data_IF_703434064552
#
_entry.id   IF_703434064552
#
_cell.length_a   1.000
_cell.length_b   1.000
_cell.length_c   1.000
_cell.angle_alpha   90.00
_cell.angle_beta   90.00
_cell.angle_gamma   90.00
#
_symmetry.space_group_name_H-M   'P 1'
#
loop_
_entity.id
_entity.type
_entity.pdbx_description
1 polymer ?
#
# COMPACT_ATOMS: atom_id res chain seq x y z
N UNK A 1 38.38 -23.64 -68.75
CA UNK A 1 37.35 -24.58 -69.53
C UNK A 1 36.70 -24.61 -68.90
N UNK A 2 35.25 -23.80 -68.60
CA UNK A 2 34.24 -23.38 -69.62
C UNK A 2 33.58 -22.56 -68.52
N UNK A 3 33.89 -20.92 -69.13
CA UNK A 3 33.20 -20.23 -70.14
C UNK A 3 31.08 -20.33 -69.21
N UNK A 4 31.05 -19.10 -69.26
CA UNK A 4 30.53 -17.42 -69.93
C UNK A 4 29.79 -17.14 -68.53
N UNK A 5 30.41 -15.65 -68.52
CA UNK A 5 30.14 -14.38 -68.62
C UNK A 5 28.82 -13.27 -68.12
N UNK A 6 29.03 -12.14 -67.46
CA UNK A 6 28.39 -10.70 -68.02
C UNK A 6 27.04 -10.53 -67.35
N UNK A 7 26.75 -9.54 -67.14
CA UNK A 7 27.07 -7.65 -67.47
C UNK A 7 26.80 -6.88 -66.57
N UNK A 8 27.57 -5.93 -66.73
CA UNK A 8 27.19 -4.33 -66.14
C UNK A 8 25.82 -3.94 -66.38
N UNK A 9 25.16 -2.97 -66.25
CA UNK A 9 24.75 -1.77 -66.72
C UNK A 9 23.94 -0.39 -65.73
N UNK A 10 24.85 0.66 -65.47
CA UNK A 10 25.07 1.95 -64.78
C UNK A 10 23.24 2.57 -66.13
N UNK A 11 22.93 2.99 -65.42
CA UNK A 11 22.20 4.50 -65.83
C UNK A 11 21.61 5.47 -64.87
N UNK A 12 21.83 6.42 -64.78
CA UNK A 12 21.49 8.09 -64.08
C UNK A 12 20.58 8.56 -64.98
N UNK A 13 19.64 9.52 -64.22
CA UNK A 13 18.89 10.58 -64.80
C UNK A 13 17.57 10.27 -64.31
N UNK A 14 16.82 11.31 -64.07
CA UNK A 14 16.74 12.47 -64.70
C UNK A 14 15.63 13.34 -63.07
N UNK A 15 16.44 15.07 -62.66
CA UNK A 15 15.64 15.64 -61.81
C UNK A 15 14.50 16.56 -62.52
N UNK A 16 13.08 16.66 -61.88
CA UNK A 16 12.94 17.90 -61.86
C UNK A 16 11.01 18.61 -61.33
N UNK A 17 10.60 18.98 -61.39
CA UNK A 17 9.87 19.61 -60.28
C UNK A 17 8.62 20.34 -60.39
N UNK A 18 7.93 20.66 -59.35
CA UNK A 18 6.93 21.55 -58.56
C UNK A 18 5.61 21.47 -59.23
N UNK A 19 4.28 21.29 -58.30
CA UNK A 19 3.55 22.27 -58.18
C UNK A 19 2.90 23.26 -57.14
N UNK A 20 2.71 24.08 -57.25
CA UNK A 20 2.14 25.27 -56.42
C UNK A 20 0.63 24.99 -56.15
N UNK A 21 -0.02 25.17 -54.86
CA UNK A 21 -1.47 25.79 -55.35
C UNK A 21 -1.42 26.67 -53.75
N UNK A 22 -1.85 27.66 -54.02
CA UNK A 22 -2.07 28.62 -53.26
C UNK A 22 -3.47 29.58 -52.67
N UNK A 23 -3.94 29.11 -51.73
CA UNK A 23 -4.81 30.02 -50.98
C UNK A 23 -6.84 29.98 -51.58
N UNK A 24 -7.39 30.32 -50.87
CA UNK A 24 -7.58 31.53 -49.53
C UNK A 24 -8.53 31.27 -48.32
N UNK A 25 -7.66 32.33 -47.07
CA UNK A 25 -8.68 32.90 -46.40
C UNK A 25 -10.11 32.14 -45.82
N UNK A 26 -10.28 31.54 -44.76
CA UNK A 26 -11.76 32.04 -43.87
C UNK A 26 -11.03 32.10 -42.53
N UNK A 27 -11.59 33.47 -41.67
CA UNK A 27 -11.58 34.08 -40.93
C UNK A 27 -12.78 34.16 -40.19
N UNK A 28 -12.93 33.08 -38.44
CA UNK A 28 -14.23 33.28 -38.51
C UNK A 28 -14.10 33.82 -36.78
N UNK A 29 -14.64 34.54 -36.82
CA UNK A 29 -14.02 35.25 -35.08
C UNK A 29 -15.52 35.02 -34.50
N UNK A 30 -15.64 34.78 -33.31
CA UNK A 30 -16.95 34.37 -32.42
C UNK A 30 -17.42 33.71 -31.66
N UNK A 31 -18.08 33.00 -30.76
CA UNK A 31 -18.27 33.38 -30.06
C UNK A 31 -17.77 32.70 -28.50
N UNK A 32 -17.90 33.68 -27.60
CA UNK A 32 -18.43 33.09 -25.83
C UNK A 32 -19.22 31.57 -25.49
N UNK A 33 -18.36 31.01 -24.86
CA UNK A 33 -19.05 30.18 -24.08
C UNK A 33 -18.42 30.13 -23.03
N UNK A 34 -19.08 30.50 -21.75
CA UNK A 34 -19.28 30.68 -20.30
C UNK A 34 -19.32 29.25 -19.86
N UNK A 35 -18.40 28.16 -19.38
CA UNK A 35 -18.92 27.10 -18.91
C UNK A 35 -18.64 26.77 -16.86
N UNK A 36 -19.07 27.76 -16.34
CA UNK A 36 -19.22 26.26 -14.81
C UNK A 36 -18.04 26.54 -14.14
N UNK A 37 -17.99 27.70 -12.84
CA UNK A 37 -17.18 27.74 -11.59
C UNK A 37 -17.66 26.06 -11.13
N UNK A 38 -16.83 25.43 -11.01
CA UNK A 38 -16.49 24.65 -9.83
C UNK A 38 -17.14 25.29 -8.36
N UNK A 39 -18.17 25.44 -8.31
CA UNK A 39 -18.62 25.49 -6.83
C UNK A 39 -18.34 24.29 -6.00
N UNK A 40 -16.97 24.31 -5.15
CA UNK A 40 -16.91 23.75 -4.07
C UNK A 40 -18.47 23.85 -3.28
N UNK A 41 -19.40 23.14 -2.90
CA UNK A 41 -20.52 23.08 -2.28
C UNK A 41 -19.67 22.87 -0.66
N UNK A 42 -19.26 23.59 -0.16
CA UNK A 42 -18.70 23.70 1.93
C UNK A 42 -20.13 24.01 2.35
N UNK A 43 -20.64 22.09 2.42
CA UNK A 43 -22.08 21.91 2.99
C UNK A 43 -21.51 22.31 4.72
N UNK A 44 -21.90 23.61 5.02
CA UNK A 44 -21.82 23.39 6.97
C UNK A 44 -23.38 23.47 7.22
N UNK A 45 -23.94 22.43 7.53
CA UNK A 45 -25.40 22.02 7.82
C UNK A 45 -25.48 21.90 9.14
N UNK A 46 -26.10 22.88 9.92
CA UNK A 46 -27.21 22.17 11.15
C UNK A 46 -28.05 21.51 10.53
N UNK A 47 -28.09 20.41 11.22
CA UNK A 47 -29.59 19.48 10.45
C UNK A 47 -30.70 19.29 11.40
N UNK A 48 -31.68 19.79 10.69
CA UNK A 48 -32.98 19.04 11.30
C UNK A 48 -33.49 17.93 10.08
N UNK A 49 -34.16 17.03 10.61
CA UNK A 49 -34.86 15.70 10.74
C UNK A 49 -35.33 15.41 9.44
N UNK A 50 -35.60 14.87 8.50
CA UNK A 50 -36.69 13.89 8.31
C UNK A 50 -35.89 12.76 6.76
N UNK A 51 -36.34 11.35 7.33
CA UNK A 51 -35.68 10.03 6.69
C UNK A 51 -36.97 9.53 5.93
N UNK A 52 -35.77 8.67 4.94
CA UNK A 52 -36.93 7.54 4.51
C UNK A 52 -35.60 6.38 4.34
N UNK A 53 -36.32 5.49 4.76
CA UNK A 53 -35.91 3.37 4.71
C UNK A 53 -34.02 3.32 4.29
N UNK A 54 -33.84 3.02 5.76
CA UNK A 54 -32.65 2.98 5.99
C UNK A 54 -32.24 1.08 5.74
N UNK A 55 -31.21 0.91 4.82
CA UNK A 55 -30.58 -0.59 4.87
C UNK A 55 -29.68 -0.39 6.69
N UNK A 56 -30.42 -1.38 7.32
CA UNK A 56 -29.89 -1.44 8.53
C UNK A 56 -28.34 -2.16 8.57
N UNK A 57 -27.70 -1.01 9.39
CA UNK A 57 -26.54 -1.11 9.44
C UNK A 57 -26.86 -2.16 10.88
N UNK A 58 -25.62 -2.65 10.80
CA UNK A 58 -25.73 -4.09 12.33
C UNK A 58 -25.29 -3.08 13.63
N UNK A 59 -26.03 -3.28 14.70
CA UNK A 59 -25.79 -2.26 15.86
C UNK A 59 -24.67 -2.71 16.56
N UNK A 60 -23.89 -1.32 16.97
CA UNK A 60 -22.81 -1.06 17.20
C UNK A 60 -22.07 -2.69 18.19
N UNK A 61 -21.44 -2.89 18.19
CA UNK A 61 -21.07 -4.38 18.63
C UNK A 61 -20.09 -4.33 19.41
N UNK A 62 -20.54 -4.71 20.75
CA UNK A 62 -19.63 -4.49 21.86
C UNK A 62 -18.74 -6.25 21.45
N UNK A 63 -17.00 -6.09 21.56
CA UNK A 63 -16.62 -7.09 20.98
C UNK A 63 -15.58 -7.30 22.21
N UNK A 64 -15.75 -7.80 23.04
CA UNK A 64 -14.28 -8.47 23.93
C UNK A 64 -13.47 -9.11 23.41
N UNK A 65 -11.94 -9.39 22.88
CA UNK A 65 -11.52 -9.65 22.26
C UNK A 65 -9.83 -9.60 22.17
N UNK A 66 -9.06 -10.01 22.72
CA UNK A 66 -7.65 -10.06 22.61
C UNK A 66 -7.88 -11.49 21.62
N UNK A 67 -7.24 -11.07 20.86
CA UNK A 67 -6.01 -12.16 19.91
C UNK A 67 -5.72 -11.33 18.89
N UNK A 68 -4.33 -11.69 18.02
CA UNK A 68 -3.74 -11.55 17.21
C UNK A 68 -3.81 -13.02 15.84
N UNK A 69 -4.21 -12.75 15.12
CA UNK A 69 -4.21 -13.23 14.06
C UNK A 69 -4.40 -12.01 12.28
N UNK A 70 -3.26 -11.83 12.44
CA UNK A 70 -3.60 -11.37 10.96
C UNK A 70 -3.48 -12.05 9.34
N UNK A 71 -4.64 -11.56 8.83
CA UNK A 71 -5.49 -11.95 7.14
C UNK A 71 -4.30 -12.02 6.60
N UNK A 72 -3.50 -12.38 5.36
CA UNK A 72 -2.56 -12.66 4.39
C UNK A 72 -2.76 -11.15 4.05
N UNK A 73 -1.73 -10.52 4.83
CA UNK A 73 -1.11 -9.04 4.76
C UNK A 73 -0.52 -9.09 2.88
N UNK A 74 -1.07 -8.17 2.28
CA UNK A 74 -0.61 -7.52 1.21
C UNK A 74 0.79 -7.17 2.16
N UNK A 75 2.29 -7.73 1.09
CA UNK A 75 3.11 -7.55 2.03
C UNK A 75 4.09 -8.79 2.74
N UNK A 76 3.20 -9.94 2.13
CA UNK A 76 3.78 -11.41 3.32
C UNK A 76 5.16 -11.73 3.61
N UNK A 77 5.74 -11.12 2.76
CA UNK A 77 7.27 -11.20 2.53
C UNK A 77 8.01 -10.04 3.29
N UNK A 78 7.62 -8.86 3.74
CA UNK A 78 8.19 -7.75 4.10
C UNK A 78 8.20 -8.18 5.70
N UNK A 79 7.20 -8.76 6.08
CA UNK A 79 7.24 -8.96 7.76
C UNK A 79 6.23 -7.96 8.33
N UNK A 80 6.36 -7.67 9.65
CA UNK A 80 6.01 -6.74 10.97
C UNK A 80 7.08 -5.33 10.07
N UNK A 81 6.15 -4.43 10.25
CA UNK A 81 6.23 -3.08 10.53
C UNK A 81 7.68 -2.38 11.55
N UNK A 82 8.53 -2.51 11.01
CA UNK A 82 10.09 -2.04 11.92
C UNK A 82 9.49 -0.76 12.85
N UNK A 83 9.34 -0.69 13.88
CA UNK A 83 9.93 0.48 14.68
C UNK A 83 10.45 1.51 14.29
N UNK A 84 11.73 1.44 13.91
CA UNK A 84 12.56 2.24 13.27
C UNK A 84 12.19 2.96 12.35
N UNK A 85 11.19 2.34 11.34
CA UNK A 85 11.12 3.32 9.61
C UNK A 85 9.65 3.96 10.05
N UNK A 86 10.23 4.96 9.76
CA UNK A 86 9.50 6.73 9.55
C UNK A 86 8.59 6.03 8.82
N UNK A 87 7.78 6.36 8.31
CA UNK A 87 6.29 6.01 7.36
C UNK A 87 6.17 6.99 6.87
N UNK A 88 6.70 8.24 7.29
CA UNK A 88 6.12 9.73 6.83
C UNK A 88 6.93 10.01 5.65
N UNK A 89 8.42 9.80 5.29
CA UNK A 89 8.97 9.81 3.98
C UNK A 89 8.28 8.94 2.81
N UNK A 90 6.98 8.14 3.36
CA UNK A 90 6.39 7.76 2.26
C UNK A 90 5.44 8.14 2.08
N UNK A 91 4.71 9.12 2.89
CA UNK A 91 3.41 10.42 2.48
C UNK A 91 3.54 10.51 0.73
N UNK A 92 2.45 10.43 0.22
CA UNK A 92 2.43 11.14 -1.04
C UNK A 92 2.36 12.29 -0.82
N UNK A 93 2.83 13.76 -2.22
CA UNK A 93 2.32 15.39 -1.46
C UNK A 93 1.68 15.51 -2.17
N UNK A 94 1.41 15.28 -3.44
CA UNK A 94 0.23 15.46 -4.50
C UNK A 94 -1.43 14.93 -3.59
N UNK A 95 -2.38 15.92 -3.30
CA UNK A 95 -3.13 15.37 -2.83
C UNK A 95 -4.29 14.52 -4.05
N UNK A 96 -4.21 15.41 -5.31
CA UNK A 96 -5.11 14.96 -6.21
C UNK A 96 -5.08 13.49 -6.80
N UNK A 97 -3.22 13.27 -6.25
CA UNK A 97 -2.94 11.73 -6.79
C UNK A 97 -3.99 10.58 -5.77
N UNK A 98 -3.80 11.05 -4.57
CA UNK A 98 -4.31 10.78 -2.85
C UNK A 98 -6.11 10.45 -3.73
N UNK A 99 -6.29 11.32 -4.16
CA UNK A 99 -7.85 11.06 -4.38
C UNK A 99 -8.14 10.39 -5.70
N UNK A 100 -7.62 10.56 -6.74
CA UNK A 100 -8.02 9.47 -7.18
C UNK A 100 -7.16 7.95 -7.17
N UNK A 101 -6.70 7.54 -6.23
CA UNK A 101 -6.21 6.70 -6.30
C UNK A 101 -6.48 5.55 -5.48
N UNK A 102 -7.91 6.09 -4.69
CA UNK A 102 -8.48 5.41 -3.61
C UNK A 102 -9.52 4.24 -4.32
N UNK A 103 -9.15 3.15 -4.05
CA UNK A 103 -10.30 2.11 -4.42
C UNK A 103 -11.05 1.32 -3.53
N UNK A 104 -12.47 0.79 -3.67
CA UNK A 104 -12.79 -0.28 -2.97
C UNK A 104 -12.80 -1.50 -3.37
N UNK A 105 -12.24 -2.52 -2.46
CA UNK A 105 -12.46 -4.34 -2.63
C UNK A 105 -13.14 -4.98 -2.42
N UNK A 106 -13.89 -5.83 -3.03
CA UNK A 106 -14.37 -6.60 -2.52
C UNK A 106 -13.30 -8.16 -1.91
N UNK A 107 -13.24 -7.82 -0.57
CA UNK A 107 -12.75 -8.88 0.29
C UNK A 107 -13.43 -10.58 0.33
N UNK A 108 -13.25 -11.21 -0.26
CA UNK A 108 -14.14 -12.59 -0.73
C UNK A 108 -13.88 -13.25 1.03
N UNK A 109 -14.73 -13.83 1.20
CA UNK A 109 -14.80 -14.33 2.77
C UNK A 109 -13.63 -15.62 2.45
N UNK A 110 -12.77 -15.49 3.51
CA UNK A 110 -11.87 -16.50 3.74
C UNK A 110 -12.21 -17.75 4.30
N UNK A 111 -12.10 -18.95 4.11
CA UNK A 111 -13.08 -19.99 3.99
C UNK A 111 -11.92 -20.98 5.74
N UNK A 112 -10.77 -20.24 6.17
CA UNK A 112 -10.41 -20.67 7.39
C UNK A 112 -10.09 -19.83 8.36
N UNK A 113 -11.08 -18.25 7.95
CA UNK A 113 -9.99 -17.08 8.86
C UNK A 113 -11.78 -16.84 9.71
N UNK A 114 -12.95 -17.63 9.12
CA UNK A 114 -14.39 -17.15 9.50
C UNK A 114 -14.59 -15.85 9.19
N UNK A 115 -13.53 -14.96 8.46
CA UNK A 115 -14.09 -13.73 7.97
C UNK A 115 -15.08 -13.56 7.15
N UNK A 116 -16.38 -12.47 7.60
CA UNK A 116 -17.50 -12.45 6.84
C UNK A 116 -16.64 -11.77 5.15
N UNK A 117 -16.99 -11.93 4.10
CA UNK A 117 -17.13 -11.01 2.50
C UNK A 117 -17.33 -9.57 3.20
N UNK A 118 -16.51 -8.83 2.80
CA UNK A 118 -16.44 -7.08 3.41
C UNK A 118 -16.01 -6.24 2.07
N UNK A 119 -16.34 -5.20 1.88
CA UNK A 119 -15.98 -4.09 1.27
C UNK A 119 -14.56 -3.53 1.90
N UNK A 120 -13.36 -3.66 1.61
CA UNK A 120 -12.16 -2.83 2.14
C UNK A 120 -11.84 -1.27 0.85
N UNK A 121 -11.12 -0.67 1.69
CA UNK A 121 -10.37 0.03 1.00
C UNK A 121 -8.85 -0.24 0.57
N UNK A 122 -8.69 0.27 -0.74
CA UNK A 122 -7.39 -0.19 -1.51
C UNK A 122 -7.21 0.96 -2.43
N UNK A 123 -5.95 0.78 -3.32
CA UNK A 123 -5.02 1.59 -4.53
C UNK A 123 -5.53 1.27 -5.69
N UNK A 124 -5.92 2.22 -6.94
CA UNK A 124 -5.56 1.60 -8.31
C UNK A 124 -4.71 1.23 -8.29
N UNK A 125 -3.55 2.02 -8.38
CA UNK A 125 -1.92 1.78 -8.71
C UNK A 125 -1.26 0.69 -7.23
N UNK A 126 -2.05 -0.62 -7.55
CA UNK A 126 -1.26 -1.47 -6.47
C UNK A 126 0.13 -1.94 -6.67
N UNK A 127 0.59 -1.14 -7.89
CA UNK A 127 1.88 -2.25 -7.89
C UNK A 127 3.06 -1.09 -7.12
N UNK A 128 2.63 0.33 -7.28
CA UNK A 128 3.17 1.44 -6.84
C UNK A 128 2.78 1.97 -5.58
N UNK A 129 1.65 1.91 -4.95
CA UNK A 129 0.93 2.58 -4.00
C UNK A 129 0.56 1.41 -2.96
N UNK A 130 0.39 1.86 -1.73
CA UNK A 130 0.30 0.87 -0.70
C UNK A 130 -0.80 1.90 0.20
N UNK A 131 -2.07 0.91 1.01
CA UNK A 131 -3.00 1.67 2.01
C UNK A 131 -2.00 1.30 3.58
N UNK A 132 -2.00 2.04 4.37
CA UNK A 132 -1.28 2.13 5.15
C UNK A 132 -2.48 2.41 6.61
N UNK A 133 -2.27 1.60 7.44
CA UNK A 133 -3.07 1.57 8.69
C UNK A 133 -2.80 2.06 9.86
N UNK A 134 -2.92 3.79 9.91
CA UNK A 134 -2.64 4.72 11.57
C UNK A 134 -3.91 4.43 12.50
N UNK A 135 -3.16 4.46 14.09
CA UNK A 135 -3.99 5.02 14.58
C UNK A 135 -3.72 6.40 15.19
N UNK A 136 -4.72 7.06 15.42
CA UNK A 136 -4.97 8.36 16.57
C UNK A 136 -5.77 8.55 17.59
N UNK A 137 -4.80 8.64 18.54
CA UNK A 137 -5.61 8.63 20.07
C UNK A 137 -5.82 10.19 20.22
N UNK A 138 -7.05 10.56 20.41
CA UNK A 138 -7.62 11.80 20.74
C UNK A 138 -8.43 11.73 22.05
N UNK A 139 -7.57 13.11 22.77
CA UNK A 139 -8.70 13.10 24.26
C UNK A 139 -9.95 14.26 24.24
N UNK A 140 -10.96 13.08 24.79
CA UNK A 140 -12.29 14.13 24.13
C UNK A 140 -12.33 14.95 25.17
N UNK A 141 -12.99 16.26 24.90
CA UNK A 141 -13.32 17.46 25.95
C UNK A 141 -14.74 17.48 26.20
N UNK A 142 -14.78 17.85 26.81
CA UNK A 142 -16.77 18.70 27.40
C UNK A 142 -16.49 19.92 26.20
N UNK A 143 -16.02 20.61 26.19
CA UNK A 143 -16.13 22.05 26.01
C UNK A 143 -15.91 22.04 24.50
N UNK A 144 -15.42 21.25 23.70
CA UNK A 144 -15.39 20.94 22.08
C UNK A 144 -16.14 19.50 22.02
N UNK A 145 -16.96 20.28 20.93
CA UNK A 145 -17.78 18.68 20.43
C UNK A 145 -16.93 18.57 19.14
N UNK A 146 -17.30 17.18 18.84
CA UNK A 146 -16.48 16.45 17.53
C UNK A 146 -15.57 16.36 16.96
N UNK A 147 -14.70 15.90 16.13
CA UNK A 147 -13.63 15.32 15.78
C UNK A 147 -12.55 16.76 15.65
N UNK A 148 -13.13 17.51 14.80
CA UNK A 148 -12.28 18.89 14.47
C UNK A 148 -11.68 18.47 12.88
N UNK A 149 -12.48 17.15 12.09
CA UNK A 149 -12.33 16.92 11.04
C UNK A 149 -13.04 17.26 10.08
N UNK A 150 -12.70 18.12 8.32
CA UNK A 150 -13.53 18.19 7.50
C UNK A 150 -13.31 16.77 6.84
N UNK A 151 -14.36 16.25 6.37
CA UNK A 151 -14.84 15.02 5.56
C UNK A 151 -15.18 15.79 4.08
N UNK A 152 -14.72 15.02 3.00
CA UNK A 152 -15.32 15.18 1.57
C UNK A 152 -15.34 13.76 1.18
N UNK A 153 -16.34 13.92 0.62
CA UNK A 153 -16.84 12.14 -0.19
C UNK A 153 -16.26 12.32 -1.68
N UNK A 154 -15.03 11.26 -2.24
CA UNK A 154 -14.70 11.18 -3.25
C UNK A 154 -15.06 10.33 -4.21
N UNK A 155 -15.50 9.31 -3.71
CA UNK A 155 -16.94 8.17 -4.55
C UNK A 155 -18.23 7.65 -3.82
N UNK A 156 -19.07 7.89 -4.05
CA UNK A 156 -20.05 8.03 -3.69
C UNK A 156 -21.71 7.92 -4.19
N UNK A 157 -22.72 8.75 -3.88
CA UNK A 157 -23.94 8.85 -4.34
C UNK A 157 -24.90 8.13 -4.15
N UNK A 158 -24.47 6.95 -3.88
CA UNK A 158 -25.36 5.76 -4.15
C UNK A 158 -26.43 5.59 -2.72
N UNK A 159 -27.54 4.87 -2.91
CA UNK A 159 -28.86 4.65 -2.34
C UNK A 159 -27.76 3.99 -1.04
N UNK A 160 -27.18 3.31 -1.28
CA UNK A 160 -26.78 1.66 -0.84
C UNK A 160 -25.88 2.32 1.02
N UNK A 161 -25.43 3.83 0.34
CA UNK A 161 -24.78 4.05 1.47
C UNK A 161 -23.21 3.69 1.69
N UNK A 162 -22.45 2.86 0.40
CA UNK A 162 -21.60 2.77 0.06
C UNK A 162 -20.62 4.15 -0.78
N UNK A 163 -19.75 4.51 -0.42
CA UNK A 163 -18.92 5.50 -0.59
C UNK A 163 -17.41 5.46 -0.02
N UNK A 164 -16.37 6.47 -0.92
CA UNK A 164 -14.73 7.01 -0.10
C UNK A 164 -15.09 7.97 0.31
N UNK A 165 -15.22 8.03 1.63
CA UNK A 165 -14.99 9.91 2.35
C UNK A 165 -13.33 9.72 3.06
N UNK A 166 -12.70 10.67 2.60
CA UNK A 166 -11.42 11.27 3.10
C UNK A 166 -12.13 12.10 4.12
N UNK A 167 -10.57 12.94 4.46
CA UNK A 167 -9.87 14.11 4.94
C UNK A 167 -9.83 15.11 4.34
N UNK A 168 -10.89 16.30 4.33
CA UNK A 168 -9.89 17.49 3.13
C UNK A 168 -9.73 18.56 4.00
N UNK A 169 -9.37 18.24 5.64
CA UNK A 169 -8.65 19.27 6.23
C UNK A 169 -9.13 19.17 7.93
N UNK A 170 -8.56 19.92 8.64
CA UNK A 170 -8.95 20.49 10.00
C UNK A 170 -9.83 21.20 10.06
N UNK A 171 -10.53 21.10 11.25
CA UNK A 171 -11.24 22.48 11.95
C UNK A 171 -10.30 23.27 12.37
N UNK A 172 -10.17 24.78 11.83
CA UNK A 172 -9.24 26.08 12.80
C UNK A 172 -9.88 25.57 14.16
N UNK A 173 -9.18 25.59 14.85
CA UNK A 173 -9.46 25.81 16.58
C UNK A 173 -10.29 24.13 16.88
N UNK A 174 -10.12 23.44 16.17
CA UNK A 174 -11.09 21.78 16.66
C UNK A 174 -9.72 20.89 17.45
N UNK A 175 -10.75 20.07 18.04
CA UNK A 175 -9.57 18.80 18.19
C UNK A 175 -8.21 18.35 18.43
N UNK A 176 -8.77 17.87 17.06
CA UNK A 176 -7.79 17.32 16.15
C UNK A 176 -6.02 18.43 15.86
N UNK A 177 -6.63 19.24 15.88
CA UNK A 177 -6.11 20.45 15.76
C UNK A 177 -4.81 21.08 16.71
N UNK A 178 -5.64 21.51 17.56
CA UNK A 178 -5.27 21.02 19.16
C UNK A 178 -4.28 20.67 19.98
N UNK A 179 -4.28 19.35 20.05
CA UNK A 179 -4.11 17.87 19.76
C UNK A 179 -2.51 17.60 19.14
N UNK A 180 -2.64 18.14 17.87
CA UNK A 180 -1.34 17.37 17.26
C UNK A 180 -1.67 16.52 16.36
N UNK A 181 -2.47 16.07 16.00
CA UNK A 181 -3.16 14.97 15.55
C UNK A 181 -2.32 14.65 14.08
N UNK A 182 -1.63 13.00 14.25
CA UNK A 182 -1.34 12.74 12.82
C UNK A 182 -2.53 11.94 11.73
N UNK A 183 -3.65 13.26 11.57
CA UNK A 183 -3.99 13.61 10.87
C UNK A 183 -3.78 14.16 9.15
N UNK A 184 -3.76 13.55 8.55
CA UNK A 184 -3.28 14.33 6.81
C UNK A 184 -4.97 14.62 5.79
N UNK A 185 -4.80 15.19 5.08
CA UNK A 185 -5.71 15.38 4.21
C UNK A 185 -5.35 14.35 3.09
N UNK A 186 -6.65 13.72 2.24
CA UNK A 186 -6.49 12.36 1.96
C UNK A 186 -6.68 11.01 2.61
N UNK A 187 -6.65 10.52 4.15
CA UNK A 187 -6.70 9.51 4.85
C UNK A 187 -8.34 9.71 4.84
N UNK A 188 -8.26 8.32 5.15
CA UNK A 188 -9.79 7.67 5.47
C UNK A 188 -10.27 6.98 6.52
N UNK A 189 -11.11 7.62 7.54
CA UNK A 189 -11.67 6.66 8.27
C UNK A 189 -11.75 5.65 8.45
N UNK A 190 -11.42 4.54 8.94
CA UNK A 190 -11.70 3.08 8.86
C UNK A 190 -12.66 2.73 9.74
N UNK A 191 -12.67 3.22 11.32
CA UNK A 191 -13.24 2.98 12.45
C UNK A 191 -12.89 4.27 13.64
N UNK A 192 -14.16 4.26 14.03
CA UNK A 192 -13.83 5.29 15.54
C UNK A 192 -14.24 4.22 16.51
N UNK A 193 -13.44 4.39 18.02
CA UNK A 193 -13.31 4.08 18.80
C UNK A 193 -13.89 4.58 20.05
N UNK A 194 -14.43 4.70 20.90
CA UNK A 194 -14.86 5.16 22.32
C UNK A 194 -14.30 4.44 23.53
N UNK A 195 -12.75 4.66 23.83
CA UNK A 195 -12.12 4.16 24.97
C UNK A 195 -12.89 4.77 26.33
N UNK A 196 -13.37 4.18 27.11
CA UNK A 196 -14.19 4.45 28.30
C UNK A 196 -13.37 3.54 29.76
N UNK A 197 -12.40 4.60 30.27
CA UNK A 197 -11.73 3.79 31.70
C UNK A 197 -12.85 4.47 32.64
N UNK A 198 -13.10 2.93 33.85
CA UNK A 198 -13.60 3.12 34.62
C UNK A 198 -13.18 2.43 35.76
N UNK A 199 -12.75 3.62 37.07
CA UNK A 199 -12.02 3.18 38.22
C UNK A 199 -13.20 2.55 39.41
N UNK A 200 -13.39 1.45 39.80
CA UNK A 200 -13.93 0.86 40.60
C UNK A 200 -13.37 0.33 41.56
N UNK A 201 -13.48 1.25 42.81
CA UNK A 201 -13.06 0.36 44.02
C UNK A 201 -13.75 -1.04 44.71
N UNK A 202 -13.56 -1.40 44.47
CA UNK A 202 -14.37 -3.16 44.96
C UNK A 202 -13.89 -3.19 46.92
N UNK A 203 -14.20 -3.27 47.52
CA UNK A 203 -14.61 -3.23 48.82
C UNK A 203 -13.67 -4.02 49.42
N UNK A 204 -12.89 -4.86 49.01
CA UNK A 204 -11.82 -5.76 49.69
C UNK A 204 -9.99 -6.29 48.80
N UNK A 205 -10.61 -5.60 47.49
CA UNK A 205 -9.50 -6.11 46.75
C UNK A 205 -8.84 -4.77 45.74
N UNK A 206 -8.08 -4.14 45.90
CA UNK A 206 -7.71 -2.57 45.03
C UNK A 206 -8.42 -1.80 44.14
N UNK A 207 -7.82 -1.15 43.72
CA UNK A 207 -8.72 -0.40 42.19
C UNK A 207 -8.47 -1.44 41.27
N UNK A 208 -9.84 -1.35 40.72
CA UNK A 208 -10.10 -2.52 39.11
C UNK A 208 -10.49 -1.23 38.32
N UNK A 209 -9.59 -0.95 37.30
CA UNK A 209 -9.43 -0.43 36.22
C UNK A 209 -10.36 -1.28 34.61
N UNK A 210 -11.74 -0.89 34.76
CA UNK A 210 -12.26 -1.50 33.58
C UNK A 210 -12.28 -0.72 32.52
N UNK A 211 -11.73 -0.98 31.10
CA UNK A 211 -11.48 -0.08 30.01
C UNK A 211 -13.15 -0.72 28.86
N UNK A 212 -13.93 0.04 28.38
CA UNK A 212 -14.76 -0.44 27.28
C UNK A 212 -14.53 0.20 26.54
N UNK A 213 -14.93 -0.58 25.10
CA UNK A 213 -14.27 -0.08 24.32
C UNK A 213 -15.82 -0.48 23.11
N UNK A 214 -16.49 1.14 22.30
CA UNK A 214 -17.42 0.83 21.60
C UNK A 214 -16.91 1.55 20.23
N UNK A 215 -17.16 0.61 19.00
CA UNK A 215 -16.47 1.06 17.66
C UNK A 215 -17.74 1.37 16.68
N UNK A 216 -17.50 2.30 15.85
CA UNK A 216 -18.33 2.60 14.71
C UNK A 216 -17.31 2.15 13.70
N UNK A 217 -17.78 1.55 12.72
CA UNK A 217 -16.91 1.46 11.94
C UNK A 217 -17.66 2.60 10.39
N UNK A 218 -16.70 2.93 9.84
CA UNK A 218 -16.89 3.98 8.81
C UNK A 218 -16.16 3.46 7.35
N UNK A 219 -15.37 2.51 7.28
CA UNK A 219 -14.58 2.05 5.84
C UNK A 219 -15.56 1.61 4.69
N UNK A 220 -15.60 2.46 3.86
CA UNK A 220 -15.94 2.05 2.49
C UNK A 220 -17.73 3.20 3.14
N UNK A 221 -17.91 3.86 3.64
CA UNK A 221 -19.21 4.50 3.80
C UNK A 221 -18.94 5.55 3.02
N UNK A 222 -19.88 5.87 2.52
CA UNK A 222 -20.53 7.57 1.82
C UNK A 222 -20.54 8.38 3.00
N UNK A 223 -20.55 9.96 2.74
CA UNK A 223 -20.55 11.14 4.01
C UNK A 223 -21.58 11.32 4.60
N UNK A 224 -22.88 10.80 4.63
CA UNK A 224 -23.93 11.31 5.76
C UNK A 224 -23.93 9.70 6.04
N UNK A 225 -23.42 8.41 5.53
CA UNK A 225 -23.16 7.53 6.38
C UNK A 225 -21.92 7.19 7.45
N UNK A 226 -20.90 7.99 6.72
CA UNK A 226 -19.81 7.88 7.77
C UNK A 226 -20.63 8.59 8.93
N UNK A 227 -21.03 10.11 8.74
CA UNK A 227 -21.42 11.17 9.82
C UNK A 227 -21.87 10.17 10.70
N UNK A 228 -23.06 9.72 10.29
CA UNK A 228 -24.23 8.79 10.89
C UNK A 228 -23.45 7.79 12.13
N UNK A 229 -22.72 7.25 11.88
CA UNK A 229 -22.09 6.14 12.25
C UNK A 229 -20.97 6.79 13.04
N UNK A 230 -20.39 8.00 13.01
CA UNK A 230 -19.51 8.17 14.27
C UNK A 230 -20.48 9.20 15.27
N UNK A 231 -21.46 9.66 14.62
CA UNK A 231 -22.79 10.43 15.56
C UNK A 231 -23.50 8.93 16.49
N UNK A 232 -23.52 8.19 15.75
CA UNK A 232 -23.98 7.12 16.80
C UNK A 232 -23.34 6.41 18.20
N UNK A 233 -22.09 7.59 18.48
CA UNK A 233 -21.18 6.92 19.07
C UNK A 233 -21.62 7.77 20.52
N UNK A 234 -21.32 6.91 21.88
CA UNK A 234 -21.70 7.60 23.01
C UNK A 234 -21.44 9.07 23.18
N UNK A 235 -21.66 9.81 23.90
CA UNK A 235 -21.41 11.41 23.81
C UNK A 235 -20.37 11.53 24.89
N UNK A 236 -19.24 12.53 24.41
CA UNK A 236 -18.50 12.92 25.88
C UNK A 236 -19.12 12.96 27.35
N UNK A 237 -18.55 12.06 28.59
CA UNK A 237 -19.00 11.99 29.51
C UNK A 237 -19.11 13.77 30.65
N UNK A 238 -20.42 13.71 31.12
CA UNK A 238 -20.75 15.01 32.14
C UNK A 238 -20.03 15.12 32.70
N UNK A 239 -19.48 14.29 33.42
CA UNK A 239 -18.34 13.99 34.60
C UNK A 239 -17.10 13.72 34.43
N UNK A 240 -16.21 13.87 35.07
CA UNK A 240 -14.98 13.71 35.02
C UNK A 240 -13.85 12.59 34.84
N UNK A 241 -14.56 11.51 34.07
CA UNK A 241 -13.83 10.14 33.68
C UNK A 241 -13.22 10.71 32.31
N UNK A 242 -12.29 10.36 32.49
CA UNK A 242 -11.11 10.47 30.55
C UNK A 242 -12.09 9.58 29.75
N UNK A 243 -11.77 9.85 28.74
CA UNK A 243 -12.19 9.36 27.24
C UNK A 243 -10.87 9.80 26.13
N UNK A 244 -10.82 8.53 25.66
CA UNK A 244 -10.45 8.45 24.22
C UNK A 244 -11.47 8.23 22.87
N UNK A 245 -10.70 9.03 22.48
CA UNK A 245 -11.67 8.61 20.52
C UNK A 245 -10.36 7.85 19.71
N UNK A 246 -10.06 6.80 19.69
CA UNK A 246 -9.21 5.69 18.94
C UNK A 246 -9.69 6.12 17.34
N UNK A 247 -9.20 7.09 16.14
CA UNK A 247 -9.31 6.81 15.17
C UNK A 247 -8.70 5.54 14.22
N UNK A 248 -9.34 4.71 13.86
CA UNK A 248 -8.19 4.06 13.53
C UNK A 248 -8.34 4.52 11.60
N UNK A 249 -7.59 4.77 11.05
CA UNK A 249 -7.24 5.57 9.75
C UNK A 249 -6.18 4.50 8.79
N UNK A 250 -7.11 4.74 7.48
CA UNK A 250 -6.24 4.61 6.48
C UNK A 250 -5.50 5.40 5.25
N UNK A 251 -4.09 5.52 4.90
CA UNK A 251 -3.68 6.40 4.16
C UNK A 251 -3.07 5.99 3.03
N UNK A 252 -3.23 6.33 1.94
CA UNK A 252 -2.25 6.06 0.96
C UNK A 252 -0.64 6.27 0.84
N UNK A 253 0.25 5.57 0.65
CA UNK A 253 1.54 5.56 0.85
C UNK A 253 2.49 4.70 -0.43
N UNK A 254 3.47 5.82 -0.90
CA UNK A 254 4.14 4.99 -1.83
C UNK A 254 4.99 4.07 -1.25
N UNK A 255 4.84 2.83 -2.00
CA UNK A 255 5.69 1.60 -1.63
C UNK A 255 7.12 1.98 -1.84
N UNK A 256 7.86 1.20 -0.33
CA UNK A 256 9.37 1.63 -0.75
C UNK A 256 10.20 0.96 -1.73
N UNK A 257 11.11 1.35 -2.30
CA UNK A 257 11.91 1.09 -3.43
C UNK A 257 13.33 0.62 -3.03
N UNK A 258 13.62 -0.49 -3.80
CA UNK A 258 14.98 -0.85 -3.34
C UNK A 258 15.49 -1.23 -4.38
N UNK A 259 17.06 -0.42 -4.61
CA UNK A 259 18.00 -0.59 -5.87
C UNK A 259 19.10 -2.08 -5.34
N UNK A 260 18.98 -2.52 -6.38
CA UNK A 260 19.68 -4.31 -6.24
C UNK A 260 20.90 -3.89 -7.24
N UNK A 261 21.78 -4.00 -6.75
CA UNK A 261 23.04 -3.88 -7.87
C UNK A 261 23.42 -5.33 -8.07
N UNK A 262 23.07 -5.99 -9.24
CA UNK A 262 23.40 -7.26 -9.60
C UNK A 262 24.63 -7.33 -10.24
N UNK A 263 25.99 -8.43 -9.64
CA UNK A 263 27.49 -8.65 -10.07
C UNK A 263 27.20 -9.76 -10.37
N UNK A 264 28.22 -10.22 -11.48
CA UNK A 264 27.86 -11.31 -12.63
C UNK A 264 29.53 -11.90 -12.23
N UNK A 265 29.77 -13.25 -12.31
CA UNK A 265 30.76 -13.91 -12.13
C UNK A 265 31.94 -13.23 -13.12
N UNK A 266 33.38 -13.72 -13.18
CA UNK A 266 33.73 -13.01 -14.14
C UNK A 266 33.95 -14.01 -15.70
N UNK A 267 33.91 -15.59 -15.01
CA UNK A 267 33.63 -16.46 -16.33
C UNK A 267 32.30 -16.43 -17.22
N UNK A 268 31.59 -15.50 -16.46
CA UNK A 268 30.11 -14.97 -17.58
C UNK A 268 30.38 -13.78 -18.50
N UNK A 269 31.52 -13.22 -18.40
CA UNK A 269 31.82 -11.74 -19.14
C UNK A 269 29.92 -11.07 -19.27
N UNK A 270 29.93 -10.50 -18.35
CA UNK A 270 28.21 -9.87 -17.89
C UNK A 270 28.53 -8.71 -17.49
N UNK A 271 28.11 -7.24 -17.55
CA UNK A 271 28.25 -6.58 -17.18
C UNK A 271 27.33 -6.38 -16.19
N UNK A 272 28.07 -5.80 -14.60
CA UNK A 272 26.69 -5.87 -13.63
C UNK A 272 25.62 -4.70 -14.18
N UNK A 273 24.82 -5.17 -13.78
CA UNK A 273 23.11 -4.35 -13.78
C UNK A 273 22.18 -4.11 -12.56
N UNK A 274 21.67 -3.50 -12.84
CA UNK A 274 20.91 -2.44 -11.62
C UNK A 274 19.24 -2.81 -12.31
N UNK A 275 18.59 -3.55 -11.13
CA UNK A 275 17.35 -3.62 -11.15
C UNK A 275 16.47 -2.73 -9.56
N UNK A 276 15.11 -2.71 -10.39
CA UNK A 276 14.34 -1.65 -8.69
C UNK A 276 13.41 -3.02 -8.56
N UNK A 277 13.11 -3.04 -7.16
CA UNK A 277 11.80 -3.85 -7.08
C UNK A 277 11.50 -3.24 -5.54
N UNK A 278 9.92 -3.27 -5.60
CA UNK A 278 9.62 -2.85 -4.16
C UNK A 278 9.01 -3.82 -3.18
N UNK A 279 9.41 -3.18 -2.27
CA UNK A 279 9.09 -4.16 -1.07
C UNK A 279 7.73 -5.07 -1.02
N UNK A 280 8.54 -6.31 -0.77
CA UNK A 280 7.58 -7.53 -0.91
C UNK A 280 7.71 -8.03 -1.85
N UNK A 281 8.53 -7.42 -2.86
CA UNK A 281 9.19 -8.33 -4.08
C UNK A 281 10.07 -9.67 -3.73
N UNK A 282 9.74 -10.86 -4.12
CA UNK A 282 9.87 -11.78 -4.17
C UNK A 282 11.43 -12.28 -5.49
N UNK A 283 12.78 -11.76 -4.67
CA UNK A 283 14.08 -11.93 -4.97
C UNK A 283 14.32 -12.69 -6.33
N UNK A 284 14.18 -14.04 -6.66
CA UNK A 284 14.26 -15.00 -7.32
C UNK A 284 13.22 -14.39 -8.80
N UNK A 285 12.09 -14.48 -8.48
CA UNK A 285 11.35 -14.19 -9.41
C UNK A 285 11.57 -12.85 -10.31
N UNK A 286 11.77 -11.64 -9.50
CA UNK A 286 12.49 -10.63 -9.87
C UNK A 286 13.59 -10.36 -10.76
N UNK A 287 14.22 -11.63 -10.93
CA UNK A 287 15.17 -11.46 -11.46
C UNK A 287 15.17 -12.47 -12.80
N UNK A 288 14.53 -13.56 -12.35
CA UNK A 288 14.09 -14.13 -13.47
C UNK A 288 13.31 -13.33 -14.76
N UNK A 289 12.35 -12.69 -14.18
CA UNK A 289 10.89 -12.02 -15.16
C UNK A 289 12.12 -10.72 -16.17
N UNK A 290 13.00 -10.57 -15.75
CA UNK A 290 14.33 -9.84 -16.10
C UNK A 290 15.46 -10.39 -16.87
N UNK A 291 15.16 -11.68 -17.29
CA UNK A 291 16.49 -12.70 -18.27
C UNK A 291 17.36 -12.68 -17.18
N UNK A 292 17.49 -12.27 -15.16
CA UNK A 292 19.29 -12.53 -15.25
C UNK A 292 19.19 -13.88 -14.61
N UNK A 293 20.08 -14.69 -15.34
CA UNK A 293 20.76 -16.14 -15.67
C UNK A 293 20.63 -16.42 -13.87
N UNK A 294 19.90 -17.22 -13.71
CA UNK A 294 20.07 -18.09 -11.98
C UNK A 294 20.12 -19.62 -12.35
N UNK A 295 19.86 -20.15 -11.76
CA UNK A 295 20.72 -21.58 -11.82
C UNK A 295 21.60 -21.56 -11.86
N UNK A 296 22.42 -21.45 -11.32
CA UNK A 296 24.13 -22.22 -10.69
C UNK A 296 24.65 -23.34 -11.27
N UNK A 297 25.20 -24.23 -12.52
CA UNK A 297 24.95 -25.06 -12.94
C UNK A 297 26.06 -26.14 -12.00
N UNK A 298 26.99 -25.28 -11.09
CA UNK A 298 27.40 -26.55 -9.88
C UNK A 298 26.69 -26.51 -8.81
N UNK A 299 25.94 -25.92 -8.84
CA UNK A 299 24.70 -26.41 -7.76
C UNK A 299 24.09 -27.49 -7.68
N UNK A 300 24.02 -28.60 -6.75
CA UNK A 300 23.38 -29.58 -7.09
C UNK A 300 22.03 -29.87 -6.04
N UNK A 301 20.96 -30.60 -6.50
CA UNK A 301 19.59 -30.74 -6.20
C UNK A 301 19.73 -31.41 -5.10
N UNK A 302 18.80 -31.39 -3.53
CA UNK A 302 19.78 -31.68 -2.26
C UNK A 302 18.42 -32.97 -2.42
N UNK A 303 17.22 -33.04 -2.73
CA UNK A 303 16.29 -33.78 -2.47
C UNK A 303 16.25 -35.07 -3.70
N UNK A 304 17.09 -34.37 -4.96
CA UNK A 304 17.06 -35.89 -6.12
C UNK A 304 19.02 -36.14 -6.41
N UNK A 305 19.47 -35.72 -5.73
CA UNK A 305 21.11 -35.75 -5.89
C UNK A 305 21.27 -34.85 -7.96
N UNK A 306 20.17 -35.42 -8.80
CA UNK A 306 20.27 -35.48 -10.32
C UNK A 306 20.74 -33.22 -10.71
N UNK A 307 20.47 -33.45 -11.57
CA UNK A 307 20.22 -32.05 -12.16
C UNK A 307 19.05 -31.06 -12.20
N UNK A 308 18.80 -29.99 -12.37
CA UNK A 308 17.51 -28.81 -12.25
C UNK A 308 17.78 -28.11 -11.00
N UNK A 309 15.98 -27.27 -11.26
CA UNK A 309 16.17 -26.65 -10.28
C UNK A 309 14.22 -26.74 -9.61
N UNK A 310 14.04 -26.71 -8.44
CA UNK A 310 13.00 -27.01 -7.43
C UNK A 310 11.57 -26.36 -7.50
N UNK A 311 11.41 -25.34 -8.61
CA UNK A 311 11.02 -24.12 -8.93
C UNK A 311 10.61 -23.33 -7.64
N UNK A 312 11.05 -22.80 -7.01
CA UNK A 312 11.27 -22.15 -5.95
C UNK A 312 10.90 -23.02 -4.56
N UNK A 313 10.95 -24.46 -4.46
CA UNK A 313 10.54 -25.19 -3.04
C UNK A 313 11.75 -25.35 -2.14
N UNK A 314 12.61 -24.84 -2.46
CA UNK A 314 14.19 -24.36 -1.82
C UNK A 314 14.49 -25.49 -1.25
N UNK A 315 14.75 -26.23 -2.40
CA UNK A 315 15.15 -27.92 -2.04
C UNK A 315 16.55 -27.86 -3.33
N UNK A 316 17.06 -26.97 -3.93
CA UNK A 316 17.79 -27.00 -4.99
C UNK A 316 19.35 -26.35 -4.90
N UNK A 317 19.52 -25.46 -4.09
CA UNK A 317 20.43 -24.08 -4.19
C UNK A 317 20.67 -23.61 -5.13
N UNK A 318 19.85 -23.96 -6.39
CA UNK A 318 20.33 -23.73 -7.57
C UNK A 318 19.89 -21.77 -7.95
N UNK A 319 19.01 -21.23 -7.05
CA UNK A 319 19.15 -19.75 -6.88
C UNK A 319 19.94 -19.09 -5.84
N UNK A 320 21.17 -19.74 -5.33
CA UNK A 320 22.03 -19.46 -4.32
C UNK A 320 22.43 -17.59 -4.89
N UNK A 321 22.30 -16.95 -3.92
CA UNK A 321 22.90 -15.42 -4.20
C UNK A 321 23.66 -14.76 -3.20
N UNK A 322 24.73 -14.58 -3.29
CA UNK A 322 25.99 -13.99 -2.11
C UNK A 322 25.44 -12.55 -2.16
N UNK A 323 24.76 -12.10 -0.93
CA UNK A 323 24.55 -10.92 -1.02
C UNK A 323 25.49 -10.09 0.28
N UNK A 324 26.25 -9.30 -1.06
CA UNK A 324 27.46 -8.49 -0.62
C UNK A 324 27.21 -7.47 0.71
N UNK A 325 26.06 -6.15 0.22
CA UNK A 325 25.44 -5.21 0.77
C UNK A 325 24.21 -5.47 1.20
N UNK A 326 23.55 -4.68 2.03
CA UNK A 326 21.91 -4.54 2.19
C UNK A 326 21.08 -6.10 2.66
N UNK A 327 22.07 -6.98 3.49
CA UNK A 327 21.56 -7.85 3.58
C UNK A 327 20.27 -8.18 5.07
N UNK A 328 19.77 -6.75 5.19
CA UNK A 328 19.16 -6.60 6.13
C UNK A 328 17.54 -5.60 5.43
N UNK A 329 18.21 -5.57 4.28
CA UNK A 329 16.66 -5.28 3.41
C UNK A 329 16.09 -6.47 3.39
N UNK A 330 16.34 -7.63 3.24
CA UNK A 330 15.49 -8.78 2.75
C UNK A 330 15.31 -9.46 4.22
N UNK A 331 14.19 -10.66 3.89
CA UNK A 331 13.21 -10.67 5.31
C UNK A 331 14.75 -11.74 6.11
N UNK A 332 14.32 -12.24 7.28
CA UNK A 332 14.99 -13.35 7.79
C UNK A 332 14.84 -14.41 7.45
N UNK A 333 16.33 -15.61 7.18
CA UNK A 333 16.32 -16.66 6.85
C UNK A 333 15.04 -17.75 7.89
N UNK A 334 14.53 -18.63 7.30
CA UNK A 334 14.27 -19.22 8.28
C UNK A 334 14.96 -20.85 8.12
N UNK A 335 14.60 -21.21 9.51
CA UNK A 335 15.15 -22.50 9.54
C UNK A 335 15.98 -22.87 8.50
N UNK A 336 14.66 -23.33 7.69
CA UNK A 336 15.08 -24.55 6.07
C UNK A 336 15.96 -24.11 5.79
N UNK A 337 16.49 -23.06 5.66
CA UNK A 337 17.43 -21.62 4.40
C UNK A 337 18.44 -22.12 5.02
N UNK A 338 18.16 -21.78 6.43
CA UNK A 338 20.01 -22.10 7.76
C UNK A 338 20.38 -22.95 7.15
N UNK A 339 19.73 -24.20 7.81
CA UNK A 339 20.14 -25.51 7.51
C UNK A 339 20.73 -25.69 6.18
N UNK A 340 20.12 -25.65 5.10
CA UNK A 340 20.79 -25.86 3.59
C UNK A 340 21.66 -25.03 3.24
N UNK A 341 22.24 -23.97 4.02
CA UNK A 341 23.04 -23.20 3.98
C UNK A 341 24.36 -23.14 4.47
N UNK A 342 24.12 -23.71 6.00
CA UNK A 342 25.20 -23.76 7.12
C UNK A 342 26.50 -24.28 6.73
N UNK A 343 26.85 -25.00 5.74
CA UNK A 343 28.36 -24.94 5.34
C UNK A 343 28.63 -24.20 4.05
N UNK A 344 27.98 -22.82 3.97
CA UNK A 344 28.18 -21.93 2.56
C UNK A 344 28.32 -20.56 3.67
N UNK A 345 29.11 -19.58 2.78
CA UNK A 345 29.13 -18.13 3.71
C UNK A 345 28.15 -17.49 4.21
N UNK A 346 28.12 -17.06 5.48
CA UNK A 346 26.89 -16.58 6.15
C UNK A 346 25.96 -14.98 5.14
N UNK A 347 26.65 -14.96 4.55
CA UNK A 347 26.39 -14.01 3.63
C UNK A 347 25.25 -14.63 2.38
N UNK A 348 24.96 -15.94 2.03
CA UNK A 348 24.25 -16.28 1.03
C UNK A 348 23.04 -16.27 1.35
N UNK A 349 22.27 -16.57 0.44
CA UNK A 349 20.26 -16.68 0.67
C UNK A 349 20.25 -17.43 -0.55
N UNK A 350 18.97 -18.23 -0.38
CA UNK A 350 17.86 -18.81 -1.31
C UNK A 350 16.97 -17.20 -2.01
N UNK A 351 17.44 -16.99 -3.35
CA UNK A 351 16.95 -15.98 -3.55
C UNK A 351 15.34 -16.30 -3.81
N UNK A 352 14.85 -17.67 -4.01
CA UNK A 352 13.32 -18.05 -3.95
C UNK A 352 12.57 -17.52 -2.48
N UNK A 353 13.50 -17.90 -1.54
CA UNK A 353 13.25 -17.51 -0.21
C UNK A 353 13.29 -15.94 0.51
N UNK A 354 14.20 -14.86 -0.32
CA UNK A 354 14.00 -13.77 -0.23
C UNK A 354 13.07 -12.70 -0.95
N UNK A 355 12.43 -12.04 0.04
CA UNK A 355 11.63 -10.84 -0.13
C UNK A 355 12.34 -9.60 0.33
N UNK A 356 12.18 -8.69 -0.64
CA UNK A 356 13.41 -7.55 -0.15
C UNK A 356 11.97 -6.41 0.57
N UNK A 357 12.77 -5.23 1.23
CA UNK A 357 12.36 -4.23 1.45
C UNK A 357 11.53 -4.61 2.88
N UNK A 358 12.07 -5.66 3.59
CA UNK A 358 11.52 -6.32 5.22
C UNK A 358 11.86 -4.90 5.87
N UNK A 359 10.21 -5.06 6.81
CA UNK A 359 9.91 -4.03 7.52
C UNK A 359 9.73 -2.55 6.82
N UNK A 360 9.38 -2.88 5.69
CA UNK A 360 8.83 -1.43 5.01
C UNK A 360 10.28 -0.39 4.86
N UNK A 361 11.32 -0.94 4.35
CA UNK A 361 13.20 -0.62 4.35
C UNK A 361 13.06 -0.50 3.01
N UNK A 362 13.17 0.93 2.16
CA UNK A 362 14.01 1.23 1.17
C UNK A 362 15.62 1.55 1.41
N UNK A 363 16.19 1.30 0.40
CA UNK A 363 17.27 1.38 0.28
C UNK A 363 18.11 0.73 -0.84
N UNK A 364 19.70 0.67 -0.77
CA UNK A 364 20.02 -0.32 -1.87
C UNK A 364 21.04 -1.41 -1.53
N UNK A 365 21.35 -2.30 -1.92
CA UNK A 365 21.93 -3.96 -2.09
C UNK A 365 22.54 -4.26 -3.60
N UNK A 366 23.14 -5.08 -2.69
CA UNK A 366 24.76 -5.50 -4.01
C UNK A 366 24.57 -7.16 -3.68
N UNK A 367 24.22 -7.80 -4.73
CA UNK A 367 24.17 -8.89 -4.92
C UNK A 367 25.01 -9.66 -5.69
N UNK A 368 25.66 -10.87 -5.40
CA UNK A 368 26.42 -11.32 -6.64
C UNK A 368 25.45 -13.08 -6.96
N UNK A 369 25.17 -13.17 -8.19
CA UNK A 369 24.63 -14.43 -9.23
C UNK A 369 25.71 -15.30 -8.80
N UNK A 370 25.53 -16.70 -8.67
CA UNK A 370 26.14 -17.85 -9.03
C UNK A 370 27.24 -18.04 -7.84
N UNK A 371 27.04 -17.69 -6.55
CA UNK A 371 27.98 -17.67 -5.63
C UNK A 371 29.04 -18.58 -5.44
N UNK A 372 28.71 -19.97 -6.26
CA UNK A 372 29.74 -20.68 -6.52
C UNK A 372 30.89 -20.48 -7.34
N UNK A 373 30.59 -19.85 -8.62
CA UNK A 373 31.55 -19.34 -9.71
C UNK A 373 32.40 -17.91 -9.32
N UNK A 374 32.00 -17.41 -8.42
CA UNK A 374 33.20 -16.33 -7.97
C UNK A 374 34.90 -17.36 -7.29
#
# INVERSE_FOLDING_TARGET
MTITTSSSRRQQHQQQPHHHFFLPFLLLLLHTFSFLDHSVILKTVHAFSTVPRRYRHPPPSISTSTTLSEAPVPFAGVGPRSTWTDMSKYNIPQIETILTEWTANIIPKNINENTPERIALGVENSRELFVDTIIVEIRRSTEKVGLGILLQEIKGGRSDGLGITVVSGLVEGGLCEEQDCDVMVGDSISSVSVLQTNKSKDGAAGLQDTTTEITAMTECLGYDATVEAISSLPPPPSSGQEQILKLTMKRIRRKPLISINLQYPPSQKEPDTKIQLYAGENLRLAMLVRGIKLNDPLAKRFDTKSGGNCGAGGLCRTCAVSVVRGGELLNPQKMAEEQMLKDDTPRWRLSCKAFVGYGMKEGEMTVQVNPRQW
#
